data_IF_802685127881
#
_entry.id   IF_802685127881
#
_cell.length_a   1.000
_cell.length_b   1.000
_cell.length_c   1.000
_cell.angle_alpha   90.00
_cell.angle_beta   90.00
_cell.angle_gamma   90.00
#
_symmetry.space_group_name_H-M   'P 1'
#
loop_
_entity.id
_entity.type
_entity.pdbx_description
1 polymer ?
#
# COMPACT_ATOMS: atom_id res chain seq x y z
N UNK A 1 -19.64 -55.07 -15.44
CA UNK A 1 -19.05 -54.24 -15.20
C UNK A 1 -19.89 -52.34 -15.59
N UNK A 2 -20.74 -52.17 -16.00
CA UNK A 2 -21.07 -51.05 -16.36
C UNK A 2 -21.55 -50.49 -15.11
N UNK A 3 -22.03 -50.90 -13.52
CA UNK A 3 -22.18 -50.01 -12.57
C UNK A 3 -20.43 -49.69 -11.98
N UNK A 4 -19.96 -50.11 -12.27
CA UNK A 4 -18.78 -49.54 -11.70
C UNK A 4 -18.11 -48.48 -12.35
N UNK A 5 -18.27 -48.39 -13.49
CA UNK A 5 -17.77 -47.17 -14.32
C UNK A 5 -18.35 -46.05 -14.00
N UNK A 6 -19.72 -46.01 -13.36
CA UNK A 6 -20.62 -45.08 -13.36
C UNK A 6 -20.30 -44.45 -12.06
N UNK A 7 -19.93 -45.35 -10.86
CA UNK A 7 -19.33 -44.75 -9.64
C UNK A 7 -18.12 -44.80 -9.55
N UNK A 8 -17.45 -45.23 -10.41
CA UNK A 8 -16.18 -44.19 -10.72
C UNK A 8 -15.96 -42.88 -11.22
N UNK A 9 -17.23 -42.42 -11.98
CA UNK A 9 -17.43 -40.71 -12.60
C UNK A 9 -17.91 -40.06 -11.53
N UNK A 10 -18.67 -40.43 -10.97
CA UNK A 10 -19.46 -39.48 -9.62
C UNK A 10 -18.30 -39.46 -8.53
N UNK A 11 -17.49 -40.55 -8.64
CA UNK A 11 -16.36 -39.87 -7.53
C UNK A 11 -15.75 -39.36 -7.89
N UNK A 12 -14.70 -38.62 -9.40
CA UNK A 12 -14.13 -38.16 -9.53
C UNK A 12 -15.01 -36.57 -9.76
N UNK A 13 -16.29 -36.37 -9.92
CA UNK A 13 -16.60 -34.89 -10.20
C UNK A 13 -17.30 -34.67 -8.97
N UNK A 14 -17.18 -35.18 -7.77
CA UNK A 14 -17.52 -35.19 -6.65
C UNK A 14 -16.58 -34.24 -5.47
N UNK A 15 -14.88 -35.16 -6.26
CA UNK A 15 -13.76 -33.90 -5.67
C UNK A 15 -13.64 -33.46 -6.65
N UNK A 16 -13.53 -32.94 -7.75
CA UNK A 16 -13.59 -31.91 -8.41
C UNK A 16 -14.30 -30.68 -7.99
N UNK A 17 -15.58 -30.47 -7.52
CA UNK A 17 -16.35 -29.37 -6.86
C UNK A 17 -15.78 -29.57 -5.84
N UNK A 18 -15.38 -30.34 -4.69
CA UNK A 18 -14.82 -29.67 -3.31
C UNK A 18 -14.12 -29.11 -3.72
N UNK A 19 -12.75 -29.18 -4.30
CA UNK A 19 -11.52 -28.13 -4.98
C UNK A 19 -11.81 -26.99 -4.97
N UNK A 20 -13.09 -26.46 -6.10
CA UNK A 20 -13.59 -25.42 -6.25
C UNK A 20 -13.77 -24.60 -5.05
N UNK A 21 -14.63 -25.22 -3.97
CA UNK A 21 -15.51 -24.64 -3.05
C UNK A 21 -14.93 -24.19 -1.84
N UNK A 22 -13.33 -24.67 -1.97
CA UNK A 22 -12.21 -24.88 -0.76
C UNK A 22 -11.40 -23.56 -1.29
N UNK A 23 -11.63 -22.80 -2.55
CA UNK A 23 -10.73 -22.30 -3.07
C UNK A 23 -11.70 -20.26 -2.62
N UNK A 24 -12.93 -20.43 -2.79
CA UNK A 24 -13.93 -18.90 -2.39
C UNK A 24 -13.25 -19.01 -0.84
N UNK A 25 -12.85 -19.75 0.15
CA UNK A 25 -13.17 -19.33 1.44
C UNK A 25 -12.36 -19.20 2.11
N UNK A 26 -10.89 -19.49 1.47
CA UNK A 26 -9.48 -18.22 1.87
C UNK A 26 -9.43 -17.05 1.37
N UNK A 27 -10.08 -16.56 2.96
CA UNK A 27 -9.90 -15.09 3.29
C UNK A 27 -8.33 -14.84 2.89
N UNK A 28 -8.62 -13.90 1.25
CA UNK A 28 -7.00 -13.72 0.31
C UNK A 28 -6.05 -13.64 1.32
N UNK A 29 -5.30 -14.72 1.22
CA UNK A 29 -3.81 -14.29 2.58
C UNK A 29 -2.89 -13.15 1.99
N UNK A 30 -3.31 -12.99 0.74
CA UNK A 30 -2.42 -11.17 0.08
C UNK A 30 -3.16 -10.94 0.46
N UNK A 31 -4.61 -10.33 0.71
CA UNK A 31 -5.45 -9.01 1.50
C UNK A 31 -4.84 -8.78 2.97
N UNK A 32 -4.78 -9.83 3.37
CA UNK A 32 -4.77 -9.66 4.60
C UNK A 32 -3.40 -9.31 5.17
N UNK A 33 -2.35 -9.96 4.17
CA UNK A 33 -0.81 -9.52 4.29
C UNK A 33 -0.90 -8.12 4.07
N UNK A 34 -1.38 -7.53 2.62
CA UNK A 34 -1.24 -6.34 2.46
C UNK A 34 -1.97 -5.43 3.30
N UNK A 35 -3.19 -5.46 4.19
CA UNK A 35 -3.68 -4.65 5.58
C UNK A 35 -2.71 -4.87 6.40
N UNK A 36 -1.86 -5.97 7.04
CA UNK A 36 -1.01 -5.67 7.98
C UNK A 36 0.15 -5.14 7.78
N UNK A 37 0.33 -5.24 6.17
CA UNK A 37 1.91 -4.46 6.05
C UNK A 37 1.75 -3.12 5.25
N UNK A 38 0.60 -2.48 4.99
CA UNK A 38 -0.20 -1.00 4.59
C UNK A 38 -0.90 -0.82 5.69
N UNK A 39 -0.29 -0.86 6.76
CA UNK A 39 -0.94 0.20 8.27
C UNK A 39 -1.41 1.60 7.84
N UNK A 40 -2.87 1.90 7.84
CA UNK A 40 -2.65 3.32 8.16
C UNK A 40 -2.10 4.18 9.25
N UNK A 41 -1.51 5.40 8.68
CA UNK A 41 -0.24 7.09 9.11
C UNK A 41 -1.92 7.46 9.70
N UNK A 42 -2.57 7.88 8.67
CA UNK A 42 -3.98 8.65 8.44
C UNK A 42 -4.89 8.54 7.31
N UNK A 43 -5.76 8.77 7.43
CA UNK A 43 -7.19 8.87 6.79
C UNK A 43 -6.21 8.84 5.22
N UNK A 44 -5.47 9.45 5.37
CA UNK A 44 -5.17 9.50 3.76
C UNK A 44 -3.84 8.76 3.69
N UNK A 45 -2.72 8.36 4.46
CA UNK A 45 -2.14 7.61 4.15
C UNK A 45 -1.76 6.20 4.76
N UNK A 46 -1.21 5.20 4.04
CA UNK A 46 -1.11 4.23 4.77
C UNK A 46 0.41 3.74 4.39
N UNK A 47 1.09 2.89 4.87
CA UNK A 47 2.31 3.42 5.43
C UNK A 47 2.86 2.02 4.15
N UNK A 48 4.16 2.10 3.91
CA UNK A 48 5.07 1.42 2.56
C UNK A 48 6.17 2.08 2.24
N UNK A 49 7.00 1.60 0.75
CA UNK A 49 8.34 1.89 0.58
C UNK A 49 8.55 3.41 0.12
N UNK A 50 7.70 4.40 0.18
CA UNK A 50 7.76 5.35 -1.00
C UNK A 50 7.95 6.93 0.61
N UNK A 51 8.84 7.50 0.27
CA UNK A 51 9.11 8.41 1.24
C UNK A 51 8.44 9.73 0.94
N UNK A 52 7.66 10.59 1.63
CA UNK A 52 6.96 11.54 1.50
C UNK A 52 7.32 12.55 3.09
N UNK A 53 7.21 14.04 2.10
CA UNK A 53 7.15 14.87 3.64
C UNK A 53 5.84 15.23 3.53
N UNK A 54 4.98 15.52 4.96
CA UNK A 54 3.61 15.76 5.12
C UNK A 54 3.66 17.41 5.78
N UNK A 55 3.14 17.93 4.87
CA UNK A 55 3.36 19.65 5.27
C UNK A 55 2.83 20.11 6.55
N UNK A 56 1.17 19.55 6.60
CA UNK A 56 0.27 19.72 7.30
C UNK A 56 0.95 19.60 8.91
N UNK A 57 1.11 18.17 8.92
CA UNK A 57 1.97 17.21 10.25
C UNK A 57 3.47 17.63 10.48
N UNK A 58 4.07 18.36 9.25
CA UNK A 58 5.57 18.62 9.85
C UNK A 58 6.22 17.31 9.83
N UNK A 59 6.52 15.88 9.15
CA UNK A 59 6.96 15.24 9.20
C UNK A 59 7.14 14.21 8.23
N UNK A 60 8.25 13.13 8.06
CA UNK A 60 8.63 12.27 7.25
C UNK A 60 7.49 10.89 7.39
N UNK A 61 6.76 10.88 5.87
CA UNK A 61 6.33 9.22 6.70
C UNK A 61 6.82 8.61 5.41
N UNK A 62 6.91 7.24 5.35
CA UNK A 62 6.46 5.80 4.30
C UNK A 62 5.63 5.33 4.68
N UNK A 63 5.16 6.04 3.22
CA UNK A 63 4.26 5.57 2.38
C UNK A 63 3.78 4.44 1.34
N UNK A 64 2.44 3.96 1.21
CA UNK A 64 2.58 2.88 -0.13
C UNK A 64 2.21 4.05 -1.39
N UNK A 65 2.44 3.42 -2.80
CA UNK A 65 2.49 3.59 -3.82
C UNK A 65 1.28 4.61 -3.82
N UNK A 66 -0.11 4.58 -3.72
CA UNK A 66 -1.11 5.11 -3.98
C UNK A 66 -1.38 6.22 -2.95
N UNK A 67 -0.59 6.23 -2.14
CA UNK A 67 -0.90 7.01 -1.05
C UNK A 67 0.59 8.32 -1.29
N UNK A 68 1.66 7.95 -2.45
CA UNK A 68 2.52 8.15 -2.99
C UNK A 68 2.28 9.17 -4.01
N UNK A 69 1.56 8.47 -5.04
CA UNK A 69 0.85 9.65 -5.92
C UNK A 69 -0.01 10.69 -5.73
N UNK A 70 -1.46 9.93 -4.42
CA UNK A 70 -2.41 11.16 -4.38
C UNK A 70 -1.15 12.23 -3.90
N UNK A 71 -0.26 12.21 -2.90
CA UNK A 71 0.65 13.41 -2.83
C UNK A 71 1.48 13.91 -4.13
N UNK A 72 1.75 13.30 -4.99
CA UNK A 72 2.27 13.85 -5.63
C UNK A 72 1.19 15.02 -6.79
N UNK A 73 -0.37 13.95 -7.10
CA UNK A 73 -1.04 14.87 -7.58
C UNK A 73 -1.98 15.87 -6.95
N UNK A 74 -1.84 15.81 -5.58
CA UNK A 74 -2.03 17.25 -4.54
C UNK A 74 -1.32 18.43 -4.84
N UNK A 75 0.02 17.60 -4.55
CA UNK A 75 1.22 18.63 -5.24
C UNK A 75 1.26 19.05 -6.77
N UNK A 76 0.57 18.64 -7.45
CA UNK A 76 0.41 18.91 -8.53
C UNK A 76 -0.86 19.88 -8.77
N UNK A 77 -1.85 19.63 -8.54
CA UNK A 77 -3.30 20.65 -7.99
C UNK A 77 -2.79 22.12 -7.90
N UNK A 78 -1.93 21.85 -6.45
CA UNK A 78 -2.21 23.16 -5.71
C UNK A 78 -1.03 24.22 -6.69
N UNK A 79 -0.04 23.75 -7.59
CA UNK A 79 0.89 24.07 -7.98
C UNK A 79 -0.47 25.02 -9.51
N UNK A 80 -0.90 24.45 -10.02
CA UNK A 80 -2.46 24.49 -11.26
C UNK A 80 -2.70 25.69 -10.81
N UNK A 81 -3.61 25.56 -9.73
CA UNK A 81 -4.50 26.36 -9.30
C UNK A 81 -4.44 27.06 -8.09
N UNK A 82 -2.85 27.51 -8.01
CA UNK A 82 -1.99 28.36 -7.20
C UNK A 82 -3.11 28.83 -5.44
N UNK A 83 -2.86 27.64 -5.21
CA UNK A 83 -3.79 26.96 -3.91
C UNK A 83 -2.30 27.53 -2.68
N UNK A 84 -2.71 28.02 -1.67
CA UNK A 84 -1.97 28.63 -0.80
C UNK A 84 -1.89 27.07 -0.04
N UNK A 85 -0.69 26.43 -0.10
CA UNK A 85 -0.05 25.19 1.06
C UNK A 85 0.25 24.20 0.22
N UNK A 86 1.08 23.24 -0.35
CA UNK A 86 1.44 22.24 -0.42
C UNK A 86 1.52 20.75 0.59
N UNK A 87 -0.15 20.35 1.11
CA UNK A 87 0.14 19.03 1.98
C UNK A 87 0.78 18.39 2.24
N UNK A 88 1.55 17.88 1.26
CA UNK A 88 2.71 17.24 1.73
C UNK A 88 3.66 17.01 -0.03
N UNK A 89 4.95 16.89 -0.10
CA UNK A 89 6.01 16.54 -1.00
C UNK A 89 6.69 15.21 -1.28
N UNK A 90 6.41 14.62 -2.24
CA UNK A 90 6.87 13.42 -2.98
C UNK A 90 8.84 13.81 -2.83
N UNK A 91 9.32 12.81 -1.55
CA UNK A 91 10.84 12.77 -1.78
C UNK A 91 11.50 11.81 -2.44
N UNK A 92 11.11 10.34 -2.51
CA UNK A 92 12.29 9.25 -2.79
C UNK A 92 11.36 8.15 -2.79
N UNK A 93 11.78 6.79 -3.62
CA UNK A 93 11.27 5.50 -3.73
C UNK A 93 12.50 5.09 -3.40
N UNK A 94 11.87 3.49 -2.44
CA UNK A 94 12.33 2.24 -1.85
C UNK A 94 12.43 1.47 -2.63
N UNK A 95 12.93 0.08 -2.25
CA UNK A 95 12.79 -0.58 -2.77
C UNK A 95 12.06 -1.94 -1.62
N UNK A 96 12.00 -1.46 -0.59
CA UNK A 96 11.44 -2.05 0.73
C UNK A 96 10.91 -1.04 1.46
N UNK A 97 9.94 -1.30 2.24
CA UNK A 97 9.78 -0.50 3.77
C UNK A 97 11.14 -0.16 4.60
N UNK A 98 11.78 -1.48 5.09
CA UNK A 98 12.07 -1.44 5.66
C UNK A 98 13.85 -0.04 5.35
N UNK A 99 14.23 -0.16 4.01
CA UNK A 99 15.00 0.74 3.44
C UNK A 99 14.83 2.03 3.58
N UNK A 100 12.88 2.71 3.24
CA UNK A 100 12.50 3.44 3.57
C UNK A 100 12.29 3.98 4.75
N UNK A 101 12.02 3.07 6.10
CA UNK A 101 12.14 3.23 7.35
C UNK A 101 13.89 4.06 7.73
N UNK A 102 14.37 3.14 7.50
CA UNK A 102 16.18 3.51 7.55
C UNK A 102 15.95 5.10 7.40
N UNK A 103 15.55 5.48 6.15
CA UNK A 103 15.54 6.89 5.26
C UNK A 103 15.28 8.01 5.77
N UNK A 104 14.05 7.06 6.54
CA UNK A 104 12.71 8.33 7.67
C UNK A 104 13.62 8.42 8.73
N UNK A 105 14.05 7.83 9.40
CA UNK A 105 14.80 7.71 10.87
C UNK A 105 15.76 8.58 10.07
N UNK A 106 17.17 8.23 9.35
CA UNK A 106 17.92 9.64 8.90
C UNK A 106 17.71 10.63 8.35
N UNK A 107 16.23 10.99 8.20
CA UNK A 107 16.19 12.58 7.74
C UNK A 107 15.45 13.21 8.77
N UNK A 108 14.70 12.15 9.50
CA UNK A 108 13.83 13.35 10.68
C UNK A 108 14.86 13.43 11.66
N UNK A 109 16.46 13.30 11.88
CA UNK A 109 17.15 13.72 12.81
C UNK A 109 17.55 14.88 12.20
N UNK A 110 17.82 15.26 11.10
CA UNK A 110 18.03 16.49 10.51
C UNK A 110 17.35 18.04 10.86
N UNK A 111 18.31 18.64 11.25
CA UNK A 111 17.86 20.10 11.89
C UNK A 111 16.49 21.22 10.79
N UNK A 112 17.06 21.07 9.56
CA UNK A 112 16.55 22.04 8.95
C UNK A 112 15.58 21.05 7.47
N UNK A 113 14.61 21.22 8.79
CA UNK A 113 13.08 20.48 8.33
C UNK A 113 11.86 22.03 7.40
N UNK A 114 12.38 22.72 7.66
CA UNK A 114 11.88 24.25 7.37
C UNK A 114 11.35 24.27 5.79
N UNK A 115 12.21 23.71 5.11
CA UNK A 115 12.31 24.26 3.61
C UNK A 115 11.61 23.19 2.70
N UNK A 116 11.39 22.32 3.27
CA UNK A 116 10.41 20.88 2.91
C UNK A 116 8.99 21.14 2.22
N UNK A 117 8.61 22.58 2.41
CA UNK A 117 6.55 22.84 2.06
C UNK A 117 6.90 24.07 1.47
N UNK A 118 8.18 24.92 1.42
CA UNK A 118 8.22 25.99 0.63
C UNK A 118 8.22 25.45 -1.02
N UNK A 119 7.38 26.59 -1.81
CA UNK A 119 7.56 26.31 -3.31
C UNK A 119 8.61 26.23 -3.73
#
# INVERSE_FOLDING_TARGET
MALYVKKLIYLSIFLSLSVNAAKEAIFDVAIYKKFMEEVYITNEFRRGEFLIYNCDLKHFACVNKESFKLCANKRRNSKEFKQEGQSCRPIRTFKDQASCFTAQYKVSQKTSMENFCKN
#
